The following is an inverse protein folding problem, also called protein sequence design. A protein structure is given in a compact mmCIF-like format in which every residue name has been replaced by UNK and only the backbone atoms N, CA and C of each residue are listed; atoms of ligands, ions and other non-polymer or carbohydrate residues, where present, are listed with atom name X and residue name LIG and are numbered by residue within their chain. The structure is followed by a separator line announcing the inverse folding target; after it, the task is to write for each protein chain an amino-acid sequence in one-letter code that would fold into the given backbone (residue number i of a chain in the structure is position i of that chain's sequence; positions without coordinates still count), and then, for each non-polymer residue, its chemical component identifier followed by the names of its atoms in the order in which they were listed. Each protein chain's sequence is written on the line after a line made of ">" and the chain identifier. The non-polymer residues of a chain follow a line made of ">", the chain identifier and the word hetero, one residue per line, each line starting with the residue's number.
data_IF_305242145728
#
_entry.id   IF_305242145728
#
_cell.length_a   1.000
_cell.length_b   1.000
_cell.length_c   1.000
_cell.angle_alpha   90.00
_cell.angle_beta   90.00
_cell.angle_gamma   90.00
#
_symmetry.space_group_name_H-M   'P 1'
#
loop_
_entity.id
_entity.type
_entity.pdbx_description
1 polymer ?
#
# COMPACT_ATOMS: atom_id res chain seq x y z
N UNK A 1 -12.56 21.41 26.49
CA UNK A 1 -11.66 19.93 25.51
C UNK A 1 -10.72 20.63 25.14
N UNK A 2 -9.37 19.77 25.54
CA UNK A 2 -8.01 19.77 24.92
C UNK A 2 -8.24 19.08 23.43
N UNK A 3 -7.89 20.37 22.15
CA UNK A 3 -7.86 19.51 21.05
C UNK A 3 -5.91 19.18 21.10
N UNK A 4 -6.45 17.61 20.80
CA UNK A 4 -4.93 17.03 20.28
C UNK A 4 -4.40 17.69 19.09
N UNK A 5 -3.20 18.10 19.32
CA UNK A 5 -2.44 18.48 17.97
C UNK A 5 -1.95 17.30 17.27
N UNK A 6 -2.71 16.63 16.42
CA UNK A 6 -2.38 16.01 15.41
C UNK A 6 -1.06 16.14 15.00
N UNK A 7 -0.31 15.79 15.12
CA UNK A 7 1.33 15.63 14.59
C UNK A 7 1.30 15.19 13.22
N UNK A 8 0.86 16.13 12.10
CA UNK A 8 1.50 15.51 10.73
C UNK A 8 2.84 15.24 10.48
N UNK A 9 2.44 13.85 10.20
CA UNK A 9 3.48 13.23 9.48
C UNK A 9 3.77 13.91 8.17
N UNK A 10 5.66 14.19 8.16
CA UNK A 10 6.07 15.17 7.11
C UNK A 10 5.71 13.79 6.02
N UNK A 11 5.33 14.46 4.94
CA UNK A 11 5.20 13.87 2.81
C UNK A 11 6.55 13.44 3.19
N UNK A 12 6.45 11.87 2.70
CA UNK A 12 7.51 11.18 1.70
C UNK A 12 8.10 11.64 0.25
N UNK A 13 9.19 11.90 0.01
CA UNK A 13 9.97 11.78 -1.36
C UNK A 13 9.00 10.96 -2.99
N UNK A 14 8.18 11.05 -3.43
CA UNK A 14 7.95 9.91 -4.58
C UNK A 14 9.18 9.67 -5.07
N UNK A 15 10.67 10.16 -5.14
CA UNK A 15 11.99 10.01 -5.87
C UNK A 15 11.94 8.18 -5.05
N UNK A 16 12.05 8.62 -3.48
CA UNK A 16 12.94 7.81 -2.12
C UNK A 16 11.35 6.64 -2.58
N UNK A 17 10.62 6.92 -2.62
CA UNK A 17 8.93 5.93 -2.50
C UNK A 17 9.13 4.68 -3.46
N UNK A 18 9.27 5.64 -4.93
CA UNK A 18 9.65 4.50 -5.71
C UNK A 18 10.24 3.37 -5.80
N UNK A 19 11.58 3.46 -5.82
CA UNK A 19 12.14 2.14 -5.89
C UNK A 19 11.75 1.12 -4.47
N UNK A 20 11.25 1.70 -3.33
CA UNK A 20 10.74 1.17 -2.37
C UNK A 20 9.42 0.42 -3.05
N UNK A 21 8.23 0.93 -3.37
CA UNK A 21 7.39 0.32 -4.45
C UNK A 21 7.75 -0.85 -4.96
N UNK A 22 8.66 -0.48 -5.90
CA UNK A 22 9.08 -1.15 -7.10
C UNK A 22 10.15 -2.75 -6.42
N UNK A 23 10.69 -2.70 -4.95
CA UNK A 23 11.43 -3.56 -4.31
C UNK A 23 9.73 -4.90 -3.82
N UNK A 24 9.02 -4.55 -3.58
CA UNK A 24 7.76 -5.03 -3.33
C UNK A 24 6.85 -5.96 -4.13
N UNK A 25 6.62 -4.65 -5.59
CA UNK A 25 5.46 -4.70 -6.52
C UNK A 25 6.06 -6.46 -7.35
N UNK A 26 5.16 -7.49 -7.03
CA UNK A 26 5.38 -8.49 -7.84
C UNK A 26 4.78 -9.38 -9.07
N UNK A 27 3.55 -7.53 -9.01
CA UNK A 27 2.69 -7.94 -10.89
C UNK A 27 3.26 -7.05 -11.44
N UNK A 28 3.19 -7.23 -12.67
CA UNK A 28 3.37 -6.34 -14.06
C UNK A 28 2.83 -6.54 -14.94
N UNK A 29 1.65 -5.66 -15.07
CA UNK A 29 0.81 -5.90 -16.08
C UNK A 29 0.79 -4.51 -17.29
N UNK A 30 1.24 -4.80 -18.49
CA UNK A 30 1.30 -3.74 -19.53
C UNK A 30 2.33 -2.48 -19.27
N UNK A 31 3.44 -3.12 -18.63
CA UNK A 31 4.50 -2.16 -18.56
C UNK A 31 4.46 -1.76 -17.41
N UNK A 32 3.28 -1.88 -16.32
CA UNK A 32 2.72 -1.07 -15.14
C UNK A 32 3.00 -2.07 -13.85
N UNK A 33 3.80 -1.75 -12.82
CA UNK A 33 4.37 -2.20 -11.84
C UNK A 33 2.90 -2.28 -10.69
N UNK A 34 2.23 -3.44 -9.98
CA UNK A 34 1.42 -3.61 -9.08
C UNK A 34 2.34 -4.49 -7.73
N UNK A 35 1.63 -3.81 -6.58
CA UNK A 35 1.41 -4.90 -5.51
C UNK A 35 0.41 -5.49 -5.78
N UNK A 36 0.22 -6.85 -5.39
CA UNK A 36 -0.94 -7.47 -4.94
C UNK A 36 -1.72 -7.51 -3.36
N UNK A 37 -2.70 -7.80 -2.73
CA UNK A 37 -2.92 -7.62 -1.36
C UNK A 37 -1.91 -8.36 -0.57
N UNK A 38 -1.29 -9.15 -0.96
CA UNK A 38 -0.38 -9.93 0.12
C UNK A 38 0.84 -9.16 0.23
N UNK A 39 1.70 -8.47 -1.08
CA UNK A 39 2.56 -7.89 -1.22
C UNK A 39 2.68 -6.58 0.18
N UNK A 40 1.35 -6.13 -0.32
CA UNK A 40 1.11 -4.80 0.91
C UNK A 40 0.89 -5.32 1.71
N UNK A 41 0.31 -5.81 2.43
CA UNK A 41 0.09 -6.57 3.76
C UNK A 41 1.45 -7.38 4.58
N UNK A 42 1.83 -7.63 3.89
CA UNK A 42 3.35 -8.86 4.69
C UNK A 42 4.15 -8.06 4.24
N UNK A 43 5.12 -8.40 3.17
CA UNK A 43 5.97 -7.31 3.01
C UNK A 43 6.55 -6.21 3.18
N UNK A 44 5.62 -5.26 2.82
CA UNK A 44 5.53 -3.85 2.55
C UNK A 44 5.47 -3.26 4.41
N UNK A 45 3.50 -3.40 4.63
CA UNK A 45 3.08 -3.36 5.81
C UNK A 45 3.94 -3.92 6.89
N UNK A 46 4.49 -5.40 6.83
CA UNK A 46 4.95 -6.32 8.26
C UNK A 46 3.82 -6.43 8.99
N UNK A 47 2.32 -6.64 8.80
CA UNK A 47 1.35 -6.72 9.40
C UNK A 47 1.11 -7.78 10.46
N UNK A 48 1.93 -9.15 9.88
CA UNK A 48 1.71 -10.25 10.72
C UNK A 48 3.22 -10.98 10.77
N UNK A 49 4.38 -10.06 10.26
CA UNK A 49 5.63 -10.86 11.10
C UNK A 49 5.89 -12.08 9.89
N UNK A 50 6.62 -12.89 10.27
CA UNK A 50 6.29 -14.37 10.03
C UNK A 50 4.69 -15.30 9.51
N UNK A 51 4.02 -14.52 10.51
CA UNK A 51 3.01 -15.64 10.38
C UNK A 51 1.81 -14.94 8.94
N UNK A 52 0.96 -16.07 8.84
CA UNK A 52 0.15 -16.08 7.72
C UNK A 52 -0.48 -15.09 7.98
N UNK A 53 -1.29 -14.06 7.39
CA UNK A 53 -2.13 -13.20 8.03
C UNK A 53 -3.01 -13.60 7.42
N UNK A 54 -4.24 -13.06 8.34
CA UNK A 54 -5.72 -13.28 8.62
C UNK A 54 -6.31 -12.92 7.06
N UNK A 55 -6.72 -13.81 6.46
CA UNK A 55 -7.24 -13.45 4.58
C UNK A 55 -8.38 -12.17 4.57
N UNK A 56 -8.99 -11.93 5.36
CA UNK A 56 -10.24 -10.98 6.25
C UNK A 56 -9.79 -10.06 6.27
N UNK A 57 -8.60 -9.63 7.19
CA UNK A 57 -7.51 -8.59 6.75
C UNK A 57 -6.79 -8.16 5.87
N UNK A 58 -6.25 -8.93 5.68
CA UNK A 58 -5.42 -8.78 3.75
C UNK A 58 -6.48 -8.15 2.87
N UNK A 59 -8.15 -8.31 2.75
CA UNK A 59 -9.33 -7.99 2.14
C UNK A 59 -9.65 -6.86 2.37
N UNK A 60 -9.69 -6.56 3.85
CA UNK A 60 -10.01 -5.32 4.37
C UNK A 60 -9.43 -4.13 4.19
N UNK A 61 -8.05 -4.48 4.53
CA UNK A 61 -6.64 -3.65 3.93
C UNK A 61 -6.60 -2.81 2.49
N UNK A 62 -6.11 -4.33 1.56
CA UNK A 62 -5.91 -4.24 0.42
C UNK A 62 -7.33 -2.99 -0.51
N UNK A 63 -8.57 -3.52 0.14
CA UNK A 63 -10.02 -3.10 -0.45
C UNK A 63 -9.71 -1.14 0.40
N UNK A 64 -8.93 -0.88 1.11
CA UNK A 64 -8.73 0.64 1.38
C UNK A 64 -7.41 1.49 0.70
N UNK A 65 -6.95 0.69 -0.12
CA UNK A 65 -5.75 0.93 -0.54
C UNK A 65 -6.23 0.44 -2.08
N UNK A 66 -6.98 -0.49 -2.66
CA UNK A 66 -6.77 -0.53 -3.83
C UNK A 66 -8.19 -0.17 -4.25
N UNK A 67 -8.52 0.78 -4.50
CA UNK A 67 -9.95 1.84 -4.86
C UNK A 67 -9.80 1.68 -6.29
N UNK A 68 -9.68 0.08 -7.68
CA UNK A 68 -9.35 0.05 -8.42
C UNK A 68 -11.26 -0.33 -8.75
N UNK A 69 -12.11 0.40 -9.83
CA UNK A 69 -13.66 0.05 -9.97
C UNK A 69 -13.70 -1.55 -10.13
N UNK A 70 -12.70 -1.39 -10.84
CA UNK A 70 -12.55 -3.06 -12.01
C UNK A 70 -12.62 -4.47 -11.08
N UNK A 71 -12.80 -4.20 -9.13
CA UNK A 71 -12.75 -5.51 -8.51
C UNK A 71 -11.08 -6.16 -8.50
N UNK A 72 -10.37 -5.41 -9.10
CA UNK A 72 -9.21 -5.64 -8.71
C UNK A 72 -8.30 -5.22 -7.16
N UNK A 73 -8.00 -6.04 -6.47
CA UNK A 73 -7.15 -5.57 -5.40
C UNK A 73 -5.59 -5.34 -5.69
N UNK A 74 -5.32 -4.57 -6.46
CA UNK A 74 -4.01 -4.27 -6.80
C UNK A 74 -3.71 -2.88 -5.97
N UNK A 75 -2.45 -2.67 -5.54
CA UNK A 75 -1.94 -1.19 -5.30
C UNK A 75 -1.19 -0.99 -6.38
N UNK A 76 -1.88 0.41 -7.50
CA UNK A 76 -0.77 0.84 -8.20
C UNK A 76 0.56 1.54 -7.45
N UNK A 77 1.32 1.79 -7.94
CA UNK A 77 2.58 3.26 -7.94
C UNK A 77 1.67 4.44 -7.76
N UNK A 78 0.98 5.09 -8.79
CA UNK A 78 0.51 6.34 -8.26
C UNK A 78 -0.75 6.27 -7.38
N UNK A 79 -1.15 5.30 -6.52
CA UNK A 79 -2.07 5.52 -5.10
C UNK A 79 -1.06 5.79 -4.22
N UNK A 80 0.02 5.10 -3.88
CA UNK A 80 1.07 5.46 -3.41
C UNK A 80 1.44 6.57 -3.22
N UNK A 81 1.84 7.59 -4.46
CA UNK A 81 2.08 8.64 -4.73
C UNK A 81 0.84 9.54 -4.32
N UNK A 82 -0.30 9.21 -4.56
CA UNK A 82 -1.33 9.96 -4.28
C UNK A 82 -1.79 9.94 -2.56
N UNK A 83 -1.86 9.35 -1.73
CA UNK A 83 -1.46 9.65 -0.45
C UNK A 83 -0.76 10.16 0.35
N UNK A 84 0.09 10.89 -0.39
CA UNK A 84 1.21 11.35 0.11
C UNK A 84 1.01 12.82 -0.46
N UNK A 85 0.42 13.11 -1.68
CA UNK A 85 0.02 14.71 -2.52
C UNK A 85 -1.13 15.67 -1.60
#
# INVERSE_FOLDING_TARGET
>A
MVAAKVALTERADPTELMPIFLKYASTEKNGEFFMSPNDFITPYLNISGESRPNPTTVELLSGVVGQTKDGRNFVPALTMLSLIT
#
